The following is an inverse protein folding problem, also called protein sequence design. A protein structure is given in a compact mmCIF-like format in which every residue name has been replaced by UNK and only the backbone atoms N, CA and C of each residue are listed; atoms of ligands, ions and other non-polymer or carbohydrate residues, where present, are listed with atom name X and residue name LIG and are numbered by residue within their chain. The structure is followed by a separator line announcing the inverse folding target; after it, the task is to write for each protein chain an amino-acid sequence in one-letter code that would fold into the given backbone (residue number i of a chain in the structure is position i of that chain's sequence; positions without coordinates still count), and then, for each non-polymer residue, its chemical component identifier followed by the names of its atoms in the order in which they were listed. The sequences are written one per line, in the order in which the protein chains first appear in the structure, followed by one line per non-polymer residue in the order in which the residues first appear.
data_IF_701196800347
#
_entry.id   IF_701196800347
#
_cell.length_a   1.000
_cell.length_b   1.000
_cell.length_c   1.000
_cell.angle_alpha   90.00
_cell.angle_beta   90.00
_cell.angle_gamma   90.00
#
_symmetry.space_group_name_H-M   'P 1'
#
loop_
_entity.id
_entity.type
_entity.pdbx_description
1 polymer ?
#
# COMPACT_ATOMS: atom_id res chain seq x y z
N UNK A 1 -33.42 12.43 -20.13
CA UNK A 1 -32.05 12.77 -20.19
C UNK A 1 -32.05 13.65 -18.78
N UNK A 2 -32.92 14.77 -18.08
CA UNK A 2 -32.30 15.58 -16.80
C UNK A 2 -31.45 13.81 -15.70
N UNK A 3 -32.61 13.02 -15.95
CA UNK A 3 -31.59 11.71 -14.85
C UNK A 3 -30.29 11.16 -15.15
N UNK A 4 -30.15 11.11 -16.51
CA UNK A 4 -28.42 10.79 -16.83
C UNK A 4 -27.55 11.65 -16.85
N UNK A 5 -27.94 13.42 -17.04
CA UNK A 5 -26.87 14.37 -16.62
C UNK A 5 -26.74 14.34 -15.50
N UNK A 6 -27.80 14.06 -14.18
CA UNK A 6 -27.37 14.14 -12.80
C UNK A 6 -26.96 12.89 -12.64
N UNK A 7 -27.02 11.69 -13.11
CA UNK A 7 -26.29 10.67 -12.64
C UNK A 7 -24.64 10.89 -12.83
N UNK A 8 -24.31 11.30 -14.49
CA UNK A 8 -22.77 11.65 -14.69
C UNK A 8 -22.19 12.86 -14.53
N UNK A 9 -23.30 13.84 -13.53
CA UNK A 9 -22.44 15.20 -12.74
C UNK A 9 -22.36 14.02 -11.26
N UNK A 10 -23.34 12.85 -10.81
CA UNK A 10 -22.73 12.53 -9.65
C UNK A 10 -21.20 11.72 -9.72
N UNK A 11 -21.72 10.75 -10.86
CA UNK A 11 -20.20 10.21 -11.13
C UNK A 11 -18.79 10.81 -11.19
N UNK A 12 -19.48 12.42 -11.93
CA UNK A 12 -17.68 12.76 -11.89
C UNK A 12 -17.37 13.46 -10.54
N UNK A 13 -18.23 14.03 -10.23
CA UNK A 13 -17.85 14.31 -9.04
C UNK A 13 -17.61 14.17 -7.82
N UNK A 14 -18.17 12.35 -7.70
CA UNK A 14 -17.86 11.62 -6.47
C UNK A 14 -16.15 11.12 -7.14
N UNK A 15 -15.81 10.37 -8.73
CA UNK A 15 -14.33 10.03 -8.95
C UNK A 15 -13.55 11.61 -8.67
N UNK A 16 -13.66 12.50 -8.79
CA UNK A 16 -12.91 13.56 -8.40
C UNK A 16 -12.49 14.10 -6.90
N UNK A 17 -13.06 13.54 -6.27
CA UNK A 17 -13.21 13.59 -4.70
C UNK A 17 -12.30 12.31 -4.26
N UNK A 18 -12.90 11.35 -4.38
CA UNK A 18 -12.19 10.45 -3.97
C UNK A 18 -10.74 9.98 -4.87
N UNK A 19 -9.97 10.35 -5.87
CA UNK A 19 -9.29 10.56 -6.54
C UNK A 19 -8.21 11.28 -5.59
N UNK A 20 -9.02 12.59 -5.44
CA UNK A 20 -7.74 13.77 -4.91
C UNK A 20 -7.29 13.01 -3.57
N UNK A 21 -8.42 12.71 -3.13
CA UNK A 21 -8.18 12.17 -1.60
C UNK A 21 -7.42 10.80 -1.47
N UNK A 22 -7.02 10.47 -2.45
CA UNK A 22 -6.08 9.14 -2.98
C UNK A 22 -5.00 10.10 -3.07
N UNK A 23 -4.75 10.60 -4.01
CA UNK A 23 -3.17 11.91 -3.77
C UNK A 23 -2.82 12.12 -2.72
N UNK A 24 -4.04 12.62 -2.10
CA UNK A 24 -3.27 13.56 -0.87
C UNK A 24 -2.80 12.36 0.14
N UNK A 25 -3.40 11.73 0.22
CA UNK A 25 -3.12 10.20 1.49
C UNK A 25 -1.76 9.61 0.95
N UNK A 26 -1.50 9.24 -0.43
CA UNK A 26 -0.45 8.75 -0.93
C UNK A 26 0.89 9.56 -0.94
N UNK A 27 0.59 10.91 -0.90
CA UNK A 27 1.83 11.82 -0.58
C UNK A 27 2.29 11.92 0.61
N UNK A 28 0.97 11.91 1.35
CA UNK A 28 1.18 11.79 3.10
C UNK A 28 1.89 10.47 3.44
N UNK A 29 1.92 9.12 2.92
CA UNK A 29 2.33 7.97 3.31
C UNK A 29 4.03 8.18 3.25
N UNK A 30 4.34 8.74 1.37
CA UNK A 30 5.35 9.06 1.22
C UNK A 30 6.39 9.67 2.27
N UNK A 31 5.51 11.11 2.79
CA UNK A 31 6.25 11.93 3.58
C UNK A 31 6.50 10.91 4.93
N UNK A 32 5.95 10.04 5.40
CA UNK A 32 5.75 9.36 6.35
C UNK A 32 7.27 8.56 6.18
N UNK A 33 6.79 7.46 4.72
CA UNK A 33 8.24 7.21 5.01
C UNK A 33 9.83 7.47 4.89
N UNK A 34 9.57 8.94 4.09
CA UNK A 34 10.76 9.72 4.27
C UNK A 34 11.14 10.14 5.48
N UNK A 35 10.36 10.34 6.29
CA UNK A 35 10.63 10.87 7.70
C UNK A 35 11.24 9.24 8.86
N UNK A 36 11.22 8.65 8.05
CA UNK A 36 11.57 7.09 8.93
C UNK A 36 13.32 7.40 9.05
N UNK A 37 13.76 6.63 9.99
CA UNK A 37 15.48 6.45 10.03
C UNK A 37 15.40 5.71 9.16
N UNK A 38 16.87 5.68 8.55
CA UNK A 38 17.29 4.93 7.45
C UNK A 38 17.21 3.07 8.05
N UNK A 39 17.64 3.39 9.49
CA UNK A 39 17.11 2.13 9.69
C UNK A 39 16.04 0.95 9.63
N UNK A 40 14.87 1.74 10.10
CA UNK A 40 13.72 1.47 9.79
C UNK A 40 13.27 1.04 8.44
N UNK A 41 13.91 2.26 7.49
CA UNK A 41 13.50 1.94 6.14
C UNK A 41 14.38 0.73 5.50
N UNK A 42 15.23 0.40 5.70
CA UNK A 42 16.07 -0.75 5.20
C UNK A 42 15.00 -2.08 5.73
N UNK A 43 14.21 -1.92 6.64
CA UNK A 43 13.53 -3.60 6.93
C UNK A 43 12.67 -3.99 5.41
N UNK A 44 12.13 -3.34 4.41
CA UNK A 44 11.38 -3.29 3.51
C UNK A 44 12.07 -3.17 2.37
N UNK A 45 11.50 -3.67 1.26
CA UNK A 45 12.26 -3.84 -0.01
C UNK A 45 11.55 -2.45 -0.96
N UNK A 46 12.06 -1.94 -1.49
CA UNK A 46 11.75 -0.76 -2.20
C UNK A 46 10.23 -1.14 -2.91
N UNK A 47 10.48 -1.67 -3.49
CA UNK A 47 9.27 -3.01 -4.42
C UNK A 47 7.99 -3.03 -3.16
N UNK A 48 8.13 -3.27 -2.05
CA UNK A 48 7.10 -2.73 -1.29
C UNK A 48 6.49 -1.77 -0.32
N UNK A 49 7.32 -0.49 -0.50
CA UNK A 49 6.93 1.01 -0.58
C UNK A 49 6.51 0.88 -1.80
N UNK A 50 6.12 1.05 -3.22
CA UNK A 50 6.19 1.11 -4.05
C UNK A 50 4.85 0.87 -4.40
N UNK A 51 4.54 -0.60 -3.96
CA UNK A 51 3.33 -1.23 -3.70
C UNK A 51 2.28 -0.79 -2.48
N UNK A 52 2.57 -0.38 -1.52
CA UNK A 52 2.03 0.39 -0.59
C UNK A 52 1.51 1.99 -0.67
N UNK A 53 2.75 2.76 -1.36
CA UNK A 53 2.31 4.45 -1.64
C UNK A 53 1.16 4.14 -2.40
N UNK A 54 1.03 3.80 -3.59
CA UNK A 54 0.24 3.50 -5.07
C UNK A 54 -0.81 2.46 -4.55
N UNK A 55 -0.35 0.95 -4.79
CA UNK A 55 -1.38 0.11 -5.11
C UNK A 55 -2.52 -0.32 -3.79
N UNK A 56 -1.63 -0.41 -2.56
CA UNK A 56 -2.63 -0.04 -1.19
C UNK A 56 -3.01 0.70 -1.12
N UNK A 57 -3.15 2.40 -1.21
CA UNK A 57 -3.84 3.46 -1.13
C UNK A 57 -4.53 3.69 -2.33
N UNK A 58 -4.56 3.19 -3.06
CA UNK A 58 -5.52 3.02 -4.37
C UNK A 58 -6.51 2.20 -3.74
N UNK A 59 -6.18 1.00 -3.30
CA UNK A 59 -7.25 0.07 -2.68
C UNK A 59 -7.81 0.47 -1.82
N UNK A 60 -7.68 0.76 -0.68
CA UNK A 60 -8.15 1.90 -0.07
C UNK A 60 -9.36 2.68 0.00
N UNK A 61 -8.82 4.16 -1.16
CA UNK A 61 -9.37 5.18 -0.60
C UNK A 61 -10.56 5.37 -2.18
N UNK A 62 -10.04 4.62 -2.88
CA UNK A 62 -10.74 4.57 -4.76
C UNK A 62 -11.44 3.48 -4.04
N UNK A 63 -10.82 1.90 -4.05
CA UNK A 63 -11.55 0.55 -3.80
C UNK A 63 -12.50 0.52 -2.91
N UNK A 64 -12.12 0.19 -1.33
CA UNK A 64 -12.85 -0.11 -0.06
C UNK A 64 -13.82 1.40 0.02
N UNK A 65 -13.80 2.15 0.28
CA UNK A 65 -14.45 3.70 -0.17
C UNK A 65 -15.30 3.49 -0.85
N UNK A 66 -15.65 3.32 -1.77
CA UNK A 66 -16.16 3.59 -2.84
C UNK A 66 -17.29 2.32 -2.81
N UNK A 67 -16.56 1.27 -2.28
CA UNK A 67 -17.76 0.13 -2.21
C UNK A 67 -18.58 0.48 -1.23
N UNK A 68 -18.02 0.86 -0.47
CA UNK A 68 -18.84 1.21 0.80
C UNK A 68 -19.88 2.26 0.88
N UNK A 69 -19.60 3.17 -0.18
CA UNK A 69 -21.09 3.73 -0.34
C UNK A 69 -21.81 3.10 -1.45
N UNK A 70 -21.41 2.26 -2.00
CA UNK A 70 -22.34 1.24 -2.90
C UNK A 70 -23.29 0.70 -2.01
N UNK A 71 -22.70 -0.04 -1.33
CA UNK A 71 -23.41 -0.68 -0.10
C UNK A 71 -24.74 0.18 0.81
N UNK A 72 -24.12 1.28 1.12
CA UNK A 72 -25.01 1.52 1.60
C UNK A 72 -26.32 2.02 0.63
N UNK A 73 -25.96 2.97 -0.22
CA UNK A 73 -27.00 3.39 -1.39
C UNK A 73 -28.19 2.20 -1.61
N UNK A 74 -27.34 1.27 -1.78
CA UNK A 74 -27.89 -0.41 -2.40
C UNK A 74 -29.03 -0.55 -0.86
N UNK A 75 -28.92 -0.77 0.13
CA UNK A 75 -29.20 -0.92 1.16
C UNK A 75 -30.59 0.14 1.43
N UNK A 76 -30.06 1.47 1.39
CA UNK A 76 -31.30 2.25 1.60
C UNK A 76 -32.53 2.01 0.36
N UNK A 77 -32.05 1.53 -0.71
CA UNK A 77 -32.45 1.35 -2.11
C UNK A 77 -33.85 0.19 -1.67
N UNK A 78 -32.87 -0.86 -1.21
CA UNK A 78 -33.57 -2.18 -0.70
C UNK A 78 -34.68 -2.01 0.68
N UNK A 79 -34.44 -1.07 1.49
CA UNK A 79 -35.31 -0.61 2.06
C UNK A 79 -36.75 0.08 1.87
N UNK A 80 -36.50 0.92 0.85
CA UNK A 80 -37.82 1.78 0.21
C UNK A 80 -38.53 0.04 -0.35
N UNK A 81 -37.67 -0.27 -0.70
CA UNK A 81 -38.36 -1.58 -1.92
C UNK A 81 -38.98 -2.27 -1.47
N UNK A 82 -38.80 -3.22 0.09
CA UNK A 82 -39.35 -3.62 0.98
C UNK A 82 -40.47 -2.58 1.74
N UNK A 83 -40.29 -2.01 2.18
CA UNK A 83 -41.51 -0.74 2.29
C UNK A 83 -42.38 -0.88 1.57
N UNK A 84 -42.30 -0.60 0.11
CA UNK A 84 -43.48 -0.23 -0.91
C UNK A 84 -44.17 -1.88 -0.64
N UNK A 85 -43.68 -2.71 -0.78
CA UNK A 85 -43.89 -4.55 -1.44
C UNK A 85 -44.73 -4.57 0.35
N UNK A 86 -44.76 -4.59 1.29
CA UNK A 86 -45.35 -4.76 2.52
C UNK A 86 -46.47 -4.02 3.04
N UNK A 87 -46.55 -3.01 2.36
CA UNK A 87 -47.48 -2.39 1.92
C UNK A 87 -48.79 -2.64 1.12
N UNK A 88 -48.44 -3.09 0.02
CA UNK A 88 -49.36 -4.21 -1.20
C UNK A 88 -49.44 -5.77 -0.85
N UNK A 89 -48.57 -6.16 -0.54
CA UNK A 89 -48.34 -7.78 -0.15
C UNK A 89 -49.45 -8.01 1.40
N UNK A 90 -49.96 -9.02 1.09
CA UNK A 90 -50.61 -9.42 3.07
C UNK A 90 -49.30 -10.25 3.60
N UNK A 91 -50.03 -10.01 4.85
CA UNK A 91 -48.89 -10.16 5.56
C UNK A 91 -48.12 -11.73 5.96
N UNK A 92 -48.82 -12.36 5.23
CA UNK A 92 -48.34 -13.90 5.63
C UNK A 92 -47.04 -14.12 4.86
N UNK A 93 -47.32 -13.82 3.28
CA UNK A 93 -46.40 -13.29 2.37
C UNK A 93 -45.36 -12.55 2.46
N UNK A 94 -45.55 -11.19 3.26
CA UNK A 94 -44.49 -10.81 3.41
C UNK A 94 -43.29 -11.80 4.66
N UNK A 95 -44.05 -12.24 5.33
CA UNK A 95 -42.63 -13.21 6.64
C UNK A 95 -42.11 -14.15 6.04
N UNK A 96 -42.86 -15.27 4.59
CA UNK A 96 -42.41 -15.61 3.80
C UNK A 96 -41.02 -15.01 3.32
N UNK A 97 -41.42 -13.99 2.46
CA UNK A 97 -40.30 -13.16 1.78
C UNK A 97 -38.96 -12.99 2.76
N UNK A 98 -39.87 -12.46 4.17
CA UNK A 98 -38.59 -12.12 4.90
C UNK A 98 -37.21 -12.98 5.93
N UNK A 99 -37.93 -14.35 5.46
CA UNK A 99 -36.98 -15.69 5.87
C UNK A 99 -36.57 -16.03 4.63
N UNK A 100 -36.94 -15.88 3.63
CA UNK A 100 -36.36 -16.38 2.32
C UNK A 100 -34.92 -15.46 2.07
N UNK A 101 -35.02 -13.80 2.22
CA UNK A 101 -33.83 -12.58 2.70
C UNK A 101 -32.99 -13.38 3.82
N UNK A 102 -33.08 -13.84 4.88
CA UNK A 102 -32.43 -14.00 5.90
C UNK A 102 -31.57 -15.43 5.37
N UNK A 103 -32.41 -16.26 4.90
CA UNK A 103 -31.40 -17.46 4.07
C UNK A 103 -30.21 -17.06 3.60
N UNK A 104 -30.85 -16.33 2.40
CA UNK A 104 -29.49 -15.75 1.53
C UNK A 104 -28.70 -14.82 2.51
N UNK A 105 -28.59 -14.14 3.12
CA UNK A 105 -27.54 -13.51 3.89
C UNK A 105 -26.83 -14.75 4.63
N UNK A 106 -27.05 -15.69 4.87
CA UNK A 106 -26.35 -16.75 6.20
C UNK A 106 -25.49 -17.54 4.63
N UNK A 107 -26.32 -17.62 3.01
CA UNK A 107 -25.16 -18.45 2.73
C UNK A 107 -24.00 -17.07 1.93
N UNK A 108 -24.41 -16.13 1.81
CA UNK A 108 -23.60 -15.05 1.52
C UNK A 108 -22.19 -14.68 2.58
N UNK A 109 -22.70 -14.68 3.72
CA UNK A 109 -21.59 -14.70 4.77
C UNK A 109 -20.50 -15.98 4.80
N UNK A 110 -20.67 -17.36 4.34
CA UNK A 110 -20.17 -17.85 4.04
C UNK A 110 -19.13 -18.13 3.23
N UNK A 111 -19.68 -17.40 1.68
CA UNK A 111 -18.94 -16.98 0.49
C UNK A 111 -18.47 -16.10 0.86
N UNK A 112 -18.74 -14.94 1.67
CA UNK A 112 -17.37 -13.89 1.97
C UNK A 112 -16.46 -14.09 2.76
N UNK A 113 -16.11 -15.36 3.48
CA UNK A 113 -15.12 -15.66 3.95
C UNK A 113 -13.60 -16.17 3.12
N UNK A 114 -14.74 -16.87 1.90
CA UNK A 114 -13.39 -17.25 0.51
C UNK A 114 -13.20 -16.12 0.03
N UNK A 115 -13.48 -15.13 0.40
CA UNK A 115 -13.04 -13.60 -0.60
C UNK A 115 -11.95 -13.54 0.37
N UNK A 116 -11.87 -12.84 1.75
CA UNK A 116 -11.38 -12.55 2.47
C UNK A 116 -9.88 -13.66 2.31
N UNK A 117 -9.88 -14.95 2.52
CA UNK A 117 -8.96 -15.49 1.96
C UNK A 117 -8.16 -15.27 0.48
N UNK A 118 -9.29 -15.48 -0.61
CA UNK A 118 -8.43 -15.41 -1.45
C UNK A 118 -7.74 -13.72 -1.79
N UNK A 119 -7.98 -13.18 -0.96
CA UNK A 119 -7.34 -12.02 -1.35
C UNK A 119 -5.98 -11.15 -0.06
N UNK A 120 -5.77 -12.40 0.77
CA UNK A 120 -5.00 -12.74 1.58
C UNK A 120 -3.92 -13.40 0.57
N UNK A 121 -4.07 -14.44 -0.25
CA UNK A 121 -3.57 -15.05 -1.18
C UNK A 121 -2.85 -14.07 -1.98
N UNK A 122 -3.73 -13.37 -2.70
CA UNK A 122 -3.15 -12.26 -3.63
C UNK A 122 -2.23 -11.34 -3.12
N UNK A 123 -2.47 -10.51 -1.90
CA UNK A 123 -1.64 -9.76 -2.02
C UNK A 123 -0.11 -10.43 -0.81
N UNK A 124 -0.42 -11.20 -0.78
CA UNK A 124 1.50 -12.35 -0.32
C UNK A 124 2.24 -12.25 -1.70
N UNK A 125 0.97 -12.91 -2.93
CA UNK A 125 1.76 -13.29 -3.87
C UNK A 125 2.27 -11.71 -5.01
N UNK A 126 1.34 -10.72 -4.48
CA UNK A 126 1.66 -9.62 -5.27
C UNK A 126 2.76 -8.81 -4.77
N UNK A 127 3.19 -9.04 -3.74
CA UNK A 127 4.46 -8.36 -3.28
C UNK A 127 5.35 -9.15 -3.82
N UNK A 128 5.30 -10.73 -4.21
CA UNK A 128 6.39 -11.77 -4.60
C UNK A 128 6.46 -11.30 -5.87
N UNK A 129 6.06 -10.97 -6.77
CA UNK A 129 5.61 -10.78 -8.37
C UNK A 129 6.66 -9.37 -8.65
N UNK A 130 6.52 -8.82 -7.85
CA UNK A 130 6.97 -7.04 -7.58
C UNK A 130 8.44 -7.45 -7.47
N UNK A 131 8.96 -7.85 -6.18
CA UNK A 131 9.63 -8.81 -5.72
C UNK A 131 10.65 -9.22 -6.66
N UNK A 132 10.04 -10.28 -7.21
CA UNK A 132 10.91 -11.15 -8.08
C UNK A 132 11.05 -10.36 -9.98
N UNK A 133 9.80 -9.47 -9.84
CA UNK A 133 10.30 -8.40 -10.92
C UNK A 133 11.87 -7.70 -10.51
N UNK A 134 11.88 -7.10 -9.86
CA UNK A 134 12.86 -5.96 -9.15
C UNK A 134 14.15 -6.70 -9.15
N UNK A 135 13.89 -8.14 -8.45
CA UNK A 135 15.38 -8.47 -8.47
C UNK A 135 15.84 -8.93 -9.59
N UNK A 136 15.01 -9.51 -10.46
CA UNK A 136 15.56 -10.16 -12.07
C UNK A 136 15.88 -9.37 -12.91
N UNK A 137 15.33 -7.87 -12.86
CA UNK A 137 15.79 -6.57 -13.91
C UNK A 137 17.21 -5.86 -13.39
N UNK A 138 17.49 -5.87 -11.62
CA UNK A 138 18.68 -5.53 -11.11
C UNK A 138 20.06 -6.59 -11.54
N UNK A 139 19.75 -7.58 -11.59
CA UNK A 139 20.83 -8.57 -12.07
C UNK A 139 20.84 -9.31 -13.43
N UNK A 140 20.42 -8.09 -13.95
CA UNK A 140 20.29 -8.50 -15.62
C UNK A 140 21.63 -8.65 -16.58
N UNK A 141 22.38 -8.05 -16.61
CA UNK A 141 23.66 -8.27 -16.61
C UNK A 141 24.77 -10.05 -16.31
N UNK A 142 24.13 -10.56 -15.21
CA UNK A 142 24.22 -11.45 -14.96
C UNK A 142 23.49 -13.30 -15.06
N UNK A 143 22.33 -12.36 -15.36
CA UNK A 143 21.78 -13.16 -16.41
C UNK A 143 21.69 -13.32 -17.94
N UNK A 144 21.99 -12.35 -18.63
CA UNK A 144 22.45 -12.68 -20.22
C UNK A 144 24.32 -13.23 -19.59
N UNK A 145 25.00 -13.15 -18.61
CA UNK A 145 26.56 -14.00 -19.04
C UNK A 145 26.34 -14.89 -18.94
N UNK A 146 24.93 -15.60 -18.03
CA UNK A 146 24.70 -17.13 -17.63
C UNK A 146 24.14 -17.40 -18.81
N UNK A 147 23.08 -16.83 -19.78
CA UNK A 147 22.17 -17.36 -20.78
C UNK A 147 21.20 -18.02 -20.16
N UNK A 148 21.04 -17.56 -18.44
CA UNK A 148 19.89 -18.41 -17.95
C UNK A 148 18.21 -17.64 -17.41
N UNK A 149 17.89 -16.96 -19.17
CA UNK A 149 16.68 -16.71 -19.00
C UNK A 149 15.96 -17.29 -18.30
N UNK A 150 15.68 -18.40 -18.60
CA UNK A 150 14.47 -19.24 -18.47
C UNK A 150 13.80 -19.52 -17.61
N UNK A 151 14.89 -19.68 -16.20
CA UNK A 151 14.81 -19.93 -14.78
C UNK A 151 14.24 -18.73 -14.17
N UNK A 152 14.50 -17.31 -14.57
CA UNK A 152 13.52 -16.39 -14.28
C UNK A 152 12.58 -16.26 -14.72
N UNK A 153 12.33 -16.29 -15.70
CA UNK A 153 10.92 -15.88 -16.36
C UNK A 153 9.65 -16.80 -15.80
N UNK A 154 10.29 -18.85 -15.46
CA UNK A 154 9.54 -19.30 -14.96
C UNK A 154 9.38 -19.02 -13.56
N UNK A 155 10.32 -18.66 -12.14
CA UNK A 155 10.18 -18.23 -11.36
C UNK A 155 8.84 -17.29 -11.19
N UNK A 156 8.98 -16.11 -12.15
CA UNK A 156 8.11 -15.16 -12.31
C UNK A 156 6.53 -15.76 -12.79
N UNK A 157 7.18 -16.55 -13.53
CA UNK A 157 5.19 -17.10 -13.70
C UNK A 157 4.92 -17.52 -13.16
N UNK A 158 5.40 -18.38 -11.80
CA UNK A 158 4.64 -19.18 -11.33
C UNK A 158 4.21 -18.41 -10.29
N UNK A 159 4.77 -17.35 -9.58
CA UNK A 159 4.45 -15.99 -8.64
C UNK A 159 3.32 -15.50 -9.39
N UNK A 160 3.27 -14.94 -10.83
CA UNK A 160 2.07 -14.54 -11.69
C UNK A 160 0.84 -15.18 -11.26
N UNK A 161 1.06 -16.93 -11.74
CA UNK A 161 -0.29 -17.91 -11.63
C UNK A 161 -0.39 -17.84 -10.33
N UNK A 162 -0.05 -17.73 -9.48
CA UNK A 162 -0.35 -17.89 -8.06
C UNK A 162 -1.35 -16.44 -7.68
N UNK A 163 -0.99 -15.40 -8.17
CA UNK A 163 -1.67 -14.14 -8.07
C UNK A 163 -3.25 -14.49 -9.08
N UNK A 164 -3.01 -14.20 -10.36
CA UNK A 164 -4.08 -14.68 -10.78
C UNK A 164 -5.09 -15.29 -10.51
N UNK A 165 -4.49 -16.32 -10.42
CA UNK A 165 -5.83 -18.02 -9.57
C UNK A 165 -6.34 -17.38 -8.35
N UNK A 166 -5.84 -16.49 -7.87
CA UNK A 166 -6.71 -15.90 -6.30
C UNK A 166 -7.50 -14.47 -7.14
N UNK A 167 -7.22 -13.91 -8.43
CA UNK A 167 -8.55 -13.33 -8.89
C UNK A 167 -9.21 -13.86 -9.70
N UNK A 168 -8.93 -15.49 -9.91
CA UNK A 168 -10.17 -15.63 -10.81
C UNK A 168 -11.11 -16.11 -9.67
N UNK A 169 -10.61 -16.60 -8.77
CA UNK A 169 -10.98 -17.27 -7.91
C UNK A 169 -12.32 -16.07 -7.46
N UNK A 170 -11.52 -14.55 -6.66
CA UNK A 170 -12.31 -13.44 -6.39
C UNK A 170 -13.38 -13.31 -7.30
N UNK A 171 -13.41 -13.35 -8.72
CA UNK A 171 -14.07 -13.24 -9.64
C UNK A 171 -15.31 -14.07 -9.98
N UNK A 172 -15.24 -15.60 -9.76
CA UNK A 172 -16.36 -16.49 -9.67
C UNK A 172 -16.90 -16.05 -8.49
N UNK A 173 -16.45 -15.73 -6.96
CA UNK A 173 -17.17 -15.30 -6.02
C UNK A 173 -17.80 -14.25 -5.92
N UNK A 174 -17.64 -13.31 -6.87
CA UNK A 174 -18.38 -12.14 -6.74
C UNK A 174 -19.66 -12.39 -7.13
N UNK A 175 -19.45 -13.02 -8.69
CA UNK A 175 -21.33 -13.55 -9.38
C UNK A 175 -22.05 -14.26 -8.78
N UNK A 176 -21.37 -15.31 -7.89
CA UNK A 176 -21.99 -16.77 -7.48
C UNK A 176 -23.26 -16.25 -6.53
N UNK A 177 -23.01 -15.12 -5.93
CA UNK A 177 -24.65 -14.76 -5.45
C UNK A 177 -25.69 -14.18 -6.04
N UNK A 178 -25.14 -13.59 -7.58
CA UNK A 178 -26.50 -13.51 -8.18
C UNK A 178 -27.06 -14.91 -8.70
N UNK A 179 -26.58 -15.55 -8.80
CA UNK A 179 -27.22 -16.87 -9.62
C UNK A 179 -27.83 -17.26 -8.46
N UNK A 180 -27.48 -17.59 -7.25
CA UNK A 180 -27.90 -18.49 -5.88
C UNK A 180 -29.38 -17.40 -5.67
N UNK A 181 -29.12 -16.40 -6.11
CA UNK A 181 -30.40 -15.15 -5.30
C UNK A 181 -31.32 -15.89 -6.95
N UNK A 182 -31.11 -16.02 -8.17
CA UNK A 182 -31.87 -15.94 -9.04
C UNK A 182 -32.43 -17.92 -8.79
N UNK A 183 -31.76 -18.84 -8.28
CA UNK A 183 -32.16 -19.74 -8.23
C UNK A 183 -33.27 -19.75 -6.98
N UNK A 184 -33.23 -19.31 -5.90
CA UNK A 184 -33.68 -19.18 -4.85
C UNK A 184 -35.56 -18.40 -5.40
N UNK A 185 -35.15 -17.60 -6.06
CA UNK A 185 -36.82 -16.74 -6.51
C UNK A 185 -37.14 -17.62 -6.94
N UNK A 186 -36.89 -18.47 -8.10
CA UNK A 186 -37.23 -19.75 -8.54
C UNK A 186 -38.17 -21.04 -7.66
N UNK A 187 -37.29 -21.20 -6.76
CA UNK A 187 -37.89 -22.28 -5.56
C UNK A 187 -38.88 -21.44 -5.05
N UNK A 188 -38.74 -20.65 -4.87
CA UNK A 188 -39.51 -19.63 -3.68
C UNK A 188 -40.98 -19.85 -4.49
N UNK A 189 -41.26 -19.36 -5.61
CA UNK A 189 -42.33 -19.15 -6.77
C UNK A 189 -42.55 -20.69 -6.74
N UNK A 190 -41.94 -21.52 -6.86
CA UNK A 190 -42.50 -23.25 -7.36
C UNK A 190 -43.27 -23.47 -5.71
N UNK A 191 -42.75 -23.30 -4.93
CA UNK A 191 -43.24 -23.72 -3.86
C UNK A 191 -44.51 -23.24 -3.61
N UNK A 192 -44.94 -21.91 -3.31
CA UNK A 192 -46.23 -21.22 -3.16
C UNK A 192 -47.05 -22.02 -4.16
N UNK A 193 -46.83 -21.81 -5.63
CA UNK A 193 -47.91 -22.16 -6.87
C UNK A 193 -48.34 -23.84 -6.44
N UNK A 194 -47.29 -24.82 -5.73
CA UNK A 194 -47.58 -26.10 -5.03
C UNK A 194 -48.33 -26.06 -3.78
N UNK A 195 -47.84 -25.63 -2.77
CA UNK A 195 -49.09 -25.63 -1.78
C UNK A 195 -50.45 -24.85 -2.36
N UNK A 196 -50.30 -23.76 -2.77
CA UNK A 196 -51.88 -22.79 -2.61
C UNK A 196 -52.83 -23.79 -3.71
N UNK A 197 -52.34 -24.60 -4.73
CA UNK A 197 -53.13 -25.55 -5.58
C UNK A 197 -54.05 -24.10 -6.44
N UNK A 198 -53.35 -22.97 -6.86
CA UNK A 198 -54.46 -22.03 -7.35
C UNK A 198 -53.88 -22.30 -9.15
N UNK A 199 -54.34 -21.66 -9.96
CA UNK A 199 -54.91 -21.22 -11.06
C UNK A 199 -53.66 -20.55 -11.40
N UNK A 200 -52.82 -20.68 -12.80
CA UNK A 200 -52.04 -20.07 -13.58
C UNK A 200 -52.24 -18.54 -13.06
N UNK A 201 -53.78 -18.36 -13.88
CA UNK A 201 -54.21 -16.99 -14.06
C UNK A 201 -54.41 -16.07 -12.57
N UNK A 202 -55.25 -16.78 -10.94
CA UNK A 202 -54.95 -16.50 -9.93
C UNK A 202 -53.73 -15.84 -9.60
N UNK A 203 -52.35 -16.99 -9.52
CA UNK A 203 -51.44 -16.99 -9.43
C UNK A 203 -50.55 -16.06 -9.85
N UNK A 204 -50.58 -15.80 -11.41
CA UNK A 204 -50.44 -14.51 -11.93
C UNK A 204 -50.76 -12.89 -11.47
N UNK A 205 -51.94 -12.98 -11.41
CA UNK A 205 -52.21 -12.17 -11.02
C UNK A 205 -52.27 -11.48 -9.55
N UNK A 206 -52.30 -12.13 -8.35
CA UNK A 206 -51.95 -12.32 -6.97
C UNK A 206 -50.19 -11.82 -6.80
N UNK A 207 -49.41 -12.58 -7.46
CA UNK A 207 -47.88 -12.34 -7.42
C UNK A 207 -47.11 -12.01 -8.32
N UNK A 208 -47.75 -11.53 -9.31
CA UNK A 208 -46.85 -10.10 -10.23
C UNK A 208 -46.21 -9.06 -9.71
N UNK A 209 -47.12 -8.31 -8.93
CA UNK A 209 -46.05 -7.61 -8.09
C UNK A 209 -44.84 -7.26 -7.38
N UNK A 210 -45.09 -8.90 -6.53
CA UNK A 210 -44.36 -9.72 -5.96
C UNK A 210 -43.03 -10.07 -6.94
N UNK A 211 -43.44 -10.69 -7.83
CA UNK A 211 -42.19 -11.05 -9.04
C UNK A 211 -41.21 -9.83 -9.89
N UNK A 212 -42.52 -8.69 -9.88
CA UNK A 212 -41.73 -7.88 -10.16
C UNK A 212 -40.20 -7.23 -9.48
N UNK A 213 -40.94 -6.68 -7.91
CA UNK A 213 -39.97 -6.74 -7.01
C UNK A 213 -38.96 -7.26 -6.75
N UNK A 214 -39.17 -8.54 -6.65
CA UNK A 214 -37.99 -9.69 -6.84
C UNK A 214 -37.09 -9.59 -7.94
N UNK A 215 -38.17 -9.30 -8.93
CA UNK A 215 -36.27 -9.15 -10.09
C UNK A 215 -35.97 -7.45 -9.58
N UNK A 216 -36.56 -6.82 -9.42
CA UNK A 216 -35.64 -5.22 -8.63
C UNK A 216 -34.59 -5.60 -8.01
N UNK A 217 -35.07 -5.85 -6.72
CA UNK A 217 -34.06 -6.65 -6.12
C UNK A 217 -32.68 -7.52 -6.47
N UNK A 218 -32.52 -8.55 -7.61
CA UNK A 218 -31.43 -9.35 -8.01
C UNK A 218 -30.81 -8.33 -7.76
N UNK A 219 -30.60 -7.02 -8.87
CA UNK A 219 -29.14 -6.38 -8.98
C UNK A 219 -28.36 -5.59 -7.63
N UNK A 220 -29.70 -5.15 -7.06
CA UNK A 220 -29.16 -4.63 -5.76
C UNK A 220 -28.78 -5.13 -4.59
N UNK A 221 -28.97 -6.43 -4.53
CA UNK A 221 -28.50 -7.81 -3.80
C UNK A 221 -27.36 -8.51 -4.35
N UNK A 222 -26.94 -8.27 -5.93
CA UNK A 222 -25.64 -8.67 -6.42
C UNK A 222 -24.85 -7.37 -5.98
N UNK A 223 -25.13 -6.17 -6.24
CA UNK A 223 -24.12 -5.53 -5.85
C UNK A 223 -23.56 -5.30 -4.57
N UNK A 224 -24.71 -5.30 -3.66
CA UNK A 224 -24.36 -5.15 -1.79
C UNK A 224 -23.69 -6.52 -2.13
N UNK A 225 -23.38 -7.55 -2.67
CA UNK A 225 -22.89 -8.97 -1.92
C UNK A 225 -21.26 -8.79 -2.97
N UNK A 226 -21.48 -8.14 -4.26
CA UNK A 226 -19.91 -8.00 -4.99
C UNK A 226 -19.13 -6.93 -4.05
N UNK A 227 -19.95 -5.66 -3.72
CA UNK A 227 -19.18 -4.89 -2.92
C UNK A 227 -18.59 -5.15 -1.58
N UNK A 228 -19.41 -5.81 -0.85
CA UNK A 228 -18.97 -6.64 0.46
C UNK A 228 -17.85 -7.53 0.17
N UNK A 229 -17.70 -8.43 -1.02
CA UNK A 229 -17.06 -9.40 -0.96
C UNK A 229 -15.35 -8.66 -1.69
N UNK A 230 -15.73 -8.01 -2.29
CA UNK A 230 -14.26 -6.86 -3.06
C UNK A 230 -14.01 -6.18 -1.32
N UNK A 231 -14.76 -5.75 -0.52
CA UNK A 231 -13.96 -4.61 0.52
C UNK A 231 -12.68 -6.10 1.09
N UNK A 232 -14.01 -7.04 1.44
CA UNK A 232 -12.78 -8.60 2.47
C UNK A 232 -11.49 -8.95 1.47
N UNK A 233 -11.90 -8.39 0.32
CA UNK A 233 -10.80 -8.86 -0.74
C UNK A 233 -9.55 -8.17 -0.64
N UNK A 234 -9.83 -7.22 -0.38
CA UNK A 234 -9.12 -5.50 -0.42
C UNK A 234 -8.32 -5.37 1.16
N UNK A 235 -9.33 -6.07 1.91
CA UNK A 235 -8.63 -5.47 3.49
C UNK A 235 -7.93 -5.71 3.85
N UNK A 236 -6.84 -6.13 3.69
CA UNK A 236 -5.10 -6.48 4.08
C UNK A 236 -4.69 -5.45 3.81
N UNK A 237 -4.98 -4.80 2.19
CA UNK A 237 -3.93 -3.05 2.46
C UNK A 237 -4.44 -2.48 3.18
N UNK A 238 -6.08 -2.19 4.12
CA UNK A 238 -5.93 -0.90 5.65
C UNK A 238 -4.91 -1.50 6.55
N UNK A 239 -4.73 -3.10 6.95
CA UNK A 239 -3.57 -3.57 7.38
C UNK A 239 -2.27 -3.06 7.64
N UNK A 240 -2.12 -3.13 6.06
CA UNK A 240 -0.44 -2.70 5.74
C UNK A 240 -0.37 -1.52 5.73
N UNK A 241 -1.63 -0.68 5.80
CA UNK A 241 -1.39 1.08 6.11
C UNK A 241 -1.22 1.36 7.24
N UNK A 242 -1.94 1.00 8.38
CA UNK A 242 -2.34 1.50 9.59
C UNK A 242 -1.06 1.21 10.28
N UNK A 243 -0.68 -0.48 10.44
CA UNK A 243 0.98 -0.76 10.94
C UNK A 243 1.56 0.40 10.74
N UNK A 244 2.15 0.96 9.19
CA UNK A 244 3.12 1.56 9.14
C UNK A 244 2.85 3.10 8.90
N UNK A 245 1.45 3.40 9.03
CA UNK A 245 1.20 4.95 9.81
C UNK A 245 0.82 4.79 11.40
N UNK A 246 0.16 4.13 11.97
CA UNK A 246 0.26 4.19 13.27
C UNK A 246 1.74 4.10 14.39
N UNK A 247 2.51 3.19 13.89
CA UNK A 247 4.06 2.93 14.48
C UNK A 247 5.13 3.85 14.26
N UNK A 248 4.63 5.07 13.64
CA UNK A 248 5.60 6.01 12.61
C UNK A 248 5.09 7.76 12.86
N UNK A 249 4.32 8.02 13.65
CA UNK A 249 3.88 9.31 14.02
C UNK A 249 4.79 9.66 14.73
N UNK A 250 6.14 9.93 14.81
CA UNK A 250 7.14 11.03 15.03
C UNK A 250 6.82 11.78 14.02
N UNK A 251 5.91 13.11 14.69
CA UNK A 251 5.69 14.32 14.15
C UNK A 251 6.89 15.23 13.88
N UNK A 252 7.72 14.92 12.52
CA UNK A 252 8.68 15.55 12.26
C UNK A 252 7.88 16.50 11.51
N UNK A 253 7.48 17.50 11.59
CA UNK A 253 7.11 18.39 10.65
C UNK A 253 8.63 18.46 9.37
N UNK A 254 7.85 18.34 8.00
CA UNK A 254 8.77 18.63 7.22
C UNK A 254 9.20 20.13 6.89
N UNK A 255 8.20 21.04 7.79
CA UNK A 255 8.91 22.36 7.90
C UNK A 255 10.33 23.03 9.05
N UNK A 256 11.54 22.63 8.38
CA UNK A 256 12.38 23.31 9.34
C UNK A 256 13.33 23.24 8.14
N UNK A 257 14.06 24.35 7.11
CA UNK A 257 15.74 25.01 7.26
C UNK A 257 15.62 25.65 8.95
N UNK A 258 16.42 24.10 9.40
CA UNK A 258 17.13 24.60 10.46
C UNK A 258 18.20 25.27 10.15
N UNK A 259 18.83 26.14 10.97
CA UNK A 259 19.81 26.63 10.59
C UNK A 259 21.16 25.53 10.95
N UNK A 260 21.54 25.03 10.42
CA UNK A 260 22.75 23.54 10.60
C UNK A 260 23.80 23.92 11.02
N UNK A 261 23.61 23.26 12.27
CA UNK A 261 25.09 23.64 12.69
C UNK A 261 26.74 22.72 12.21
N UNK A 262 27.98 24.18 12.75
CA UNK A 262 28.90 22.89 12.42
C UNK A 262 29.66 22.05 12.81
N UNK A 263 30.29 20.75 12.36
CA UNK A 263 30.87 20.03 13.08
C UNK A 263 32.07 20.51 12.99
N UNK A 264 32.86 20.44 14.55
CA UNK A 264 34.33 20.63 14.52
C UNK A 264 34.85 19.39 14.72
N UNK A 265 33.99 18.11 15.62
CA UNK A 265 34.47 16.75 16.24
C UNK A 265 33.23 15.88 16.22
N UNK A 266 33.74 14.57 15.65
CA UNK A 266 32.62 13.39 16.03
C UNK A 266 33.83 12.61 16.81
N UNK A 267 33.63 11.89 17.72
CA UNK A 267 33.99 10.81 18.66
C UNK A 267 32.67 9.60 18.49
N UNK A 268 33.10 8.38 18.30
CA UNK A 268 32.75 7.10 18.95
C UNK A 268 33.54 6.65 20.20
N UNK A 269 32.60 6.85 21.28
CA UNK A 269 33.01 5.37 22.77
C UNK A 269 32.29 4.02 22.57
N UNK A 270 33.14 3.48 23.01
CA UNK A 270 32.90 2.05 23.41
C UNK A 270 31.58 1.50 22.27
N UNK A 271 31.65 1.64 20.65
CA UNK A 271 30.59 1.19 20.06
C UNK A 271 30.57 0.12 20.05
N UNK A 272 29.73 -0.37 19.50
CA UNK A 272 29.26 -1.98 19.32
C UNK A 272 28.23 -2.17 18.52
N UNK A 273 28.39 -2.74 17.46
CA UNK A 273 27.58 -3.30 15.80
C UNK A 273 27.09 -4.91 16.24
N UNK A 274 26.28 -5.02 15.95
CA UNK A 274 25.25 -6.22 15.57
C UNK A 274 24.33 -6.14 14.28
N UNK A 275 24.67 -7.19 13.52
CA UNK A 275 23.94 -7.76 12.73
C UNK A 275 23.29 -8.26 12.91
N UNK A 276 21.85 -8.22 13.06
CA UNK A 276 20.74 -9.34 12.83
C UNK A 276 20.53 -9.74 11.27
N UNK A 277 21.12 -11.31 10.92
CA UNK A 277 20.39 -11.46 9.88
C UNK A 277 18.84 -12.04 9.60
N UNK A 278 17.77 -11.73 9.29
CA UNK A 278 16.72 -11.53 9.28
C UNK A 278 15.48 -12.92 9.39
N UNK A 279 16.46 -13.74 9.56
CA UNK A 279 16.16 -15.52 9.22
C UNK A 279 17.32 -16.53 9.86
N UNK A 280 18.29 -16.50 10.44
CA UNK A 280 18.74 -17.61 11.53
C UNK A 280 19.19 -16.20 13.13
N UNK A 281 18.95 -17.70 13.87
CA UNK A 281 19.47 -17.40 15.33
C UNK A 281 20.59 -17.68 15.74
N UNK A 282 21.52 -16.93 14.82
CA UNK A 282 22.87 -17.30 14.70
C UNK A 282 23.42 -15.54 14.63
N UNK A 283 24.09 -14.67 15.69
CA UNK A 283 24.13 -13.54 15.65
C UNK A 283 25.44 -14.07 14.56
N UNK A 284 25.74 -13.08 13.36
CA UNK A 284 26.81 -12.84 12.35
C UNK A 284 27.76 -11.64 13.05
N UNK A 285 28.73 -11.34 12.74
CA UNK A 285 29.71 -10.93 12.97
C UNK A 285 30.05 -9.69 14.22
N UNK A 286 30.20 -9.61 15.67
CA UNK A 286 29.89 -8.23 15.79
C UNK A 286 31.59 -7.42 16.54
N UNK A 287 30.97 -6.28 15.51
CA UNK A 287 32.02 -5.19 15.90
C UNK A 287 31.93 -4.92 17.49
N UNK A 288 32.99 -4.91 18.39
CA UNK A 288 33.16 -4.59 19.49
C UNK A 288 33.99 -3.24 20.14
N UNK A 289 34.02 -2.53 20.91
CA UNK A 289 34.47 -1.58 21.60
C UNK A 289 35.52 -0.75 20.74
N UNK A 290 34.61 0.20 19.69
CA UNK A 290 35.36 0.73 18.85
C UNK A 290 35.33 2.57 19.28
N UNK A 291 36.64 2.66 19.25
CA UNK A 291 36.77 4.45 20.33
C UNK A 291 37.51 4.82 18.60
N UNK A 292 37.30 5.69 18.34
CA UNK A 292 37.26 7.03 17.43
C UNK A 292 37.38 8.03 17.47
N UNK A 293 37.87 9.24 16.73
CA UNK A 293 38.17 10.29 16.97
C UNK A 293 37.96 11.18 16.06
N UNK A 294 37.22 11.83 15.29
CA UNK A 294 37.01 12.48 13.96
C UNK A 294 37.64 14.25 14.08
N UNK A 295 38.52 15.17 13.52
CA UNK A 295 38.58 16.36 13.80
C UNK A 295 38.74 16.85 12.68
N UNK A 296 37.99 18.17 12.93
CA UNK A 296 37.85 18.75 11.25
C UNK A 296 38.94 18.94 10.95
N UNK A 297 38.96 19.76 10.05
CA UNK A 297 40.39 19.87 8.91
C UNK A 297 41.19 18.67 8.55
N UNK A 298 40.74 17.51 8.58
CA UNK A 298 41.73 16.29 8.68
C UNK A 298 40.74 15.38 7.91
N UNK A 299 41.70 14.48 7.18
CA UNK A 299 40.82 13.46 6.10
C UNK A 299 41.67 12.09 7.38
N UNK A 300 40.40 11.30 7.17
CA UNK A 300 40.73 10.38 7.76
C UNK A 300 40.41 9.13 6.82
N UNK A 301 41.40 8.02 6.53
CA UNK A 301 40.98 6.90 6.21
C UNK A 301 40.85 5.56 6.75
N UNK A 302 39.74 4.69 6.25
CA UNK A 302 39.56 3.25 6.81
C UNK A 302 40.04 2.24 6.07
N UNK A 303 40.83 1.59 6.61
CA UNK A 303 41.35 0.78 6.34
C UNK A 303 41.17 -0.85 6.13
N UNK A 304 40.88 -2.08 5.84
CA UNK A 304 40.17 -2.91 6.56
C UNK A 304 39.94 -3.93 5.20
N UNK A 305 39.83 -5.32 5.68
CA UNK A 305 39.73 -6.26 4.92
C UNK A 305 38.02 -6.14 4.25
N UNK A 306 36.87 -6.48 3.34
CA UNK A 306 35.62 -7.04 2.80
C UNK A 306 34.91 -7.43 4.25
N UNK A 307 34.23 -6.41 3.98
CA UNK A 307 33.35 -7.12 5.59
C UNK A 307 33.44 -6.58 6.99
N UNK A 308 35.30 -6.18 7.21
CA UNK A 308 35.61 -5.51 8.32
C UNK A 308 34.44 -4.39 9.34
N UNK A 309 33.20 -3.93 8.60
CA UNK A 309 32.45 -3.42 9.27
C UNK A 309 33.05 -1.76 8.58
N UNK A 310 33.77 -1.17 7.56
CA UNK A 310 33.71 0.14 7.46
C UNK A 310 32.81 1.14 6.94
N UNK A 311 31.86 0.11 6.15
CA UNK A 311 30.74 0.76 5.90
C UNK A 311 29.33 1.32 6.82
N UNK A 312 29.89 0.40 7.70
CA UNK A 312 29.11 0.60 9.24
C UNK A 312 29.48 1.85 10.46
N UNK A 313 30.42 1.28 10.37
CA UNK A 313 31.73 2.85 10.88
C UNK A 313 30.86 4.21 10.40
N UNK A 314 31.19 4.24 9.18
CA UNK A 314 30.59 5.22 7.77
C UNK A 314 29.05 5.75 8.31
N UNK A 315 27.98 4.66 8.18
CA UNK A 315 26.78 4.89 8.64
C UNK A 315 26.12 5.16 10.11
N UNK A 316 27.06 5.02 10.53
CA UNK A 316 26.68 5.36 12.31
C UNK A 316 27.68 6.98 12.20
N UNK A 317 28.41 7.30 11.79
CA UNK A 317 29.22 8.52 11.98
C UNK A 317 27.74 9.50 10.85
N UNK A 318 27.07 9.04 9.73
CA UNK A 318 26.51 10.10 9.28
C UNK A 318 25.39 10.13 9.59
N UNK A 319 24.87 9.11 10.93
CA UNK A 319 23.47 8.79 11.71
C UNK A 319 22.55 7.98 11.18
N UNK A 320 22.73 7.15 10.25
CA UNK A 320 21.86 6.56 9.91
C UNK A 320 21.92 5.08 10.26
N UNK A 321 22.57 4.70 10.84
CA UNK A 321 22.33 3.49 11.93
C UNK A 321 22.67 3.81 13.48
N UNK A 322 22.20 3.02 14.43
CA UNK A 322 22.24 3.37 15.64
C UNK A 322 22.84 2.39 16.30
N UNK A 323 24.07 2.53 16.97
CA UNK A 323 24.76 1.62 17.95
C UNK A 323 24.04 0.65 18.31
N UNK A 324 24.34 -0.60 18.70
CA UNK A 324 23.51 -1.21 20.32
C UNK A 324 24.41 -0.72 21.22
N UNK A 325 25.51 -0.73 21.66
CA UNK A 325 25.78 -0.25 22.77
C UNK A 325 26.96 0.99 22.27
N UNK A 326 27.73 1.84 23.46
CA UNK A 326 28.50 2.86 23.08
C UNK A 326 27.31 4.35 22.71
N UNK A 327 28.19 5.18 22.49
CA UNK A 327 27.82 6.47 22.34
C UNK A 327 28.90 7.46 21.19
N UNK A 328 27.54 8.10 20.14
CA UNK A 328 28.22 8.74 19.70
C UNK A 328 28.02 10.12 19.87
N UNK A 329 29.45 11.28 19.76
CA UNK A 329 29.54 12.26 20.63
C UNK A 329 29.94 13.59 19.22
N UNK A 330 28.82 14.38 18.80
CA UNK A 330 29.22 15.72 18.27
C UNK A 330 29.38 16.74 19.12
N UNK A 331 30.69 17.27 18.61
CA UNK A 331 31.16 18.04 19.23
C UNK A 331 30.94 18.62 20.78
N UNK A 332 31.34 17.28 21.23
CA UNK A 332 32.02 16.84 22.46
C UNK A 332 30.37 16.28 23.25
N UNK A 333 29.04 17.26 22.69
CA UNK A 333 27.72 16.57 23.06
C UNK A 333 27.30 15.31 22.58
N UNK A 334 26.72 14.15 23.43
CA UNK A 334 26.38 13.07 23.44
C UNK A 334 25.01 13.36 22.16
N UNK A 335 24.96 12.65 21.30
CA UNK A 335 23.80 12.81 20.52
C UNK A 335 23.20 11.02 19.73
N UNK A 336 21.81 11.50 19.88
CA UNK A 336 21.30 10.17 19.08
C UNK A 336 21.74 10.10 17.60
N UNK A 337 21.70 9.25 16.76
CA UNK A 337 22.25 9.15 15.86
C UNK A 337 21.06 9.25 14.58
N UNK A 338 19.79 9.38 15.02
CA UNK A 338 18.91 10.20 13.95
C UNK A 338 18.66 11.38 14.09
N UNK A 339 19.28 11.99 15.58
CA UNK A 339 19.44 13.60 15.14
C UNK A 339 21.05 14.23 15.01
N UNK A 340 21.54 13.44 14.38
CA UNK A 340 22.58 14.15 13.49
C UNK A 340 22.26 14.68 12.17
N UNK A 341 21.87 13.75 11.24
CA UNK A 341 20.98 14.27 9.84
C UNK A 341 20.13 15.33 10.18
N UNK A 342 19.71 15.68 11.36
CA UNK A 342 18.43 16.63 11.39
C UNK A 342 19.57 17.70 11.86
N UNK A 343 20.31 18.01 12.11
CA UNK A 343 21.16 18.82 12.92
C UNK A 343 22.42 19.60 11.76
N UNK A 344 23.21 18.64 11.37
CA UNK A 344 24.04 18.84 10.15
C UNK A 344 24.16 18.27 9.68
N UNK A 345 24.93 18.91 8.64
CA UNK A 345 24.84 18.86 6.82
C UNK A 345 25.66 18.02 6.86
N UNK A 346 25.66 16.69 6.01
CA UNK A 346 26.72 15.78 5.94
C UNK A 346 26.42 15.70 4.48
N UNK A 347 27.59 15.39 3.58
CA UNK A 347 28.19 14.76 2.60
C UNK A 347 28.16 13.56 2.42
N UNK A 348 27.17 12.43 1.43
CA UNK A 348 27.68 10.95 1.53
C UNK A 348 27.56 10.77 0.52
N UNK A 349 28.75 10.32 -0.13
CA UNK A 349 29.00 9.85 -1.15
C UNK A 349 28.74 7.96 -1.56
N UNK A 350 28.21 7.46 -2.24
CA UNK A 350 27.78 6.12 -2.14
C UNK A 350 28.51 5.42 -3.22
N UNK A 351 29.25 4.16 -3.06
CA UNK A 351 30.03 3.23 -4.38
C UNK A 351 28.79 3.24 -5.41
N UNK A 352 27.73 2.96 -5.20
CA UNK A 352 26.99 2.83 -6.41
C UNK A 352 25.83 4.32 -6.83
N UNK A 353 26.30 5.80 -7.21
CA UNK A 353 25.33 6.67 -7.01
C UNK A 353 24.38 6.16 -8.23
N UNK A 354 23.24 6.90 -7.66
CA UNK A 354 22.08 6.89 -8.61
C UNK A 354 21.65 7.60 -9.08
N UNK A 355 21.80 8.18 -10.66
CA UNK A 355 21.44 9.45 -11.26
C UNK A 355 19.85 9.23 -11.28
N UNK A 356 19.38 10.64 -10.95
CA UNK A 356 17.84 10.94 -11.40
C UNK A 356 18.21 11.44 -12.59
N UNK A 357 16.76 11.32 -13.41
CA UNK A 357 16.22 12.04 -14.95
C UNK A 357 16.06 13.13 -14.52
N UNK A 358 17.62 14.03 -13.97
CA UNK A 358 17.30 15.68 -14.13
C UNK A 358 18.42 16.01 -14.33
N UNK A 359 18.05 17.78 -14.60
CA UNK A 359 19.92 18.37 -14.55
C UNK A 359 20.41 18.08 -13.75
N UNK A 360 21.93 18.80 -14.24
CA UNK A 360 23.21 18.07 -13.33
C UNK A 360 23.33 19.03 -12.04
N UNK A 361 22.55 19.95 -11.94
CA UNK A 361 22.75 20.90 -10.46
C UNK A 361 22.13 20.12 -9.88
N UNK A 362 20.75 19.67 -10.43
CA UNK A 362 19.63 19.14 -9.07
C UNK A 362 20.63 17.67 -8.81
N UNK A 363 20.94 16.80 -9.79
CA UNK A 363 21.80 15.64 -9.31
C UNK A 363 23.15 15.60 -8.28
N UNK A 364 23.34 17.43 -8.02
CA UNK A 364 24.51 17.29 -7.66
C UNK A 364 24.45 18.44 -6.24
N UNK A 365 23.02 18.70 -6.45
CA UNK A 365 22.36 19.21 -5.03
C UNK A 365 21.46 18.88 -4.31
N UNK A 366 20.66 17.91 -4.97
CA UNK A 366 19.53 17.81 -4.62
C UNK A 366 18.35 18.54 -3.79
N UNK A 367 18.64 19.79 -4.41
CA UNK A 367 17.70 20.99 -4.15
C UNK A 367 16.92 21.84 -5.16
N UNK A 368 15.85 22.38 -4.85
CA UNK A 368 14.86 22.94 -5.82
C UNK A 368 14.99 24.31 -5.33
N UNK A 369 15.55 25.40 -6.16
CA UNK A 369 15.93 27.01 -5.98
C UNK A 369 14.56 27.16 -6.02
N UNK A 370 13.98 28.08 -4.93
CA UNK A 370 12.85 28.65 -4.86
C UNK A 370 12.07 30.15 -5.47
N UNK A 371 13.81 30.96 -6.20
CA UNK A 371 13.77 31.87 -7.22
C UNK A 371 14.64 31.54 -8.26
N UNK A 372 14.80 32.57 -8.98
CA UNK A 372 15.75 32.60 -9.81
C UNK A 372 17.10 33.11 -9.54
N UNK A 373 17.05 34.37 -8.34
CA UNK A 373 18.69 34.47 -8.00
C UNK A 373 19.10 33.36 -6.99
N UNK A 374 18.62 32.24 -6.41
CA UNK A 374 18.74 31.33 -6.06
C UNK A 374 19.33 30.34 -6.53
N UNK A 375 18.99 30.41 -7.90
CA UNK A 375 19.01 29.14 -9.25
C UNK A 375 20.52 29.59 -9.66
N UNK A 376 20.63 30.54 -10.14
CA UNK A 376 21.82 31.19 -10.67
C UNK A 376 23.30 31.41 -9.76
N UNK A 377 22.70 31.56 -8.17
CA UNK A 377 23.89 30.72 -7.10
C UNK A 377 24.00 29.58 -7.16
N UNK A 378 22.96 28.48 -7.36
CA UNK A 378 23.15 27.54 -7.15
C UNK A 378 23.95 26.95 -8.47
N UNK A 379 23.90 27.30 -9.77
CA UNK A 379 24.57 27.30 -10.75
C UNK A 379 26.12 27.58 -10.97
N UNK A 380 26.06 28.32 -10.42
CA UNK A 380 27.33 29.28 -9.94
C UNK A 380 28.23 28.32 -9.12
N UNK A 381 27.64 28.29 -8.51
CA UNK A 381 28.47 27.15 -7.69
C UNK A 381 29.00 25.65 -8.31
N UNK A 382 27.90 25.25 -8.82
CA UNK A 382 28.09 23.82 -9.35
C UNK A 382 29.01 23.62 -10.91
N UNK A 383 29.17 25.20 -11.50
CA UNK A 383 30.11 25.42 -12.37
C UNK A 383 31.24 24.92 -11.80
N UNK A 384 31.85 25.99 -10.77
CA UNK A 384 32.98 26.31 -9.99
C UNK A 384 33.69 24.62 -9.57
N UNK A 385 32.25 24.09 -9.01
CA UNK A 385 33.13 22.06 -8.64
C UNK A 385 33.16 21.95 -9.78
N UNK A 386 32.49 21.33 -10.93
CA UNK A 386 32.87 20.78 -12.15
C UNK A 386 33.86 21.19 -12.63
N UNK A 387 34.23 22.79 -12.76
CA UNK A 387 35.33 23.14 -13.54
C UNK A 387 36.77 22.57 -12.38
N UNK A 388 36.86 22.52 -11.52
CA UNK A 388 38.19 21.58 -10.43
C UNK A 388 38.07 20.47 -10.85
N UNK A 389 37.11 19.71 -11.16
CA UNK A 389 37.21 18.38 -11.47
C UNK A 389 37.30 18.09 -13.08
N UNK A 390 37.32 19.05 -13.41
CA UNK A 390 37.36 19.13 -14.90
C UNK A 390 36.44 18.00 -15.84
N UNK A 391 35.06 18.59 -15.08
CA UNK A 391 33.85 17.93 -15.78
C UNK A 391 33.30 19.18 -16.50
#
# INVERSE_FOLDING_TARGET
LIKNLLTLFQIYFYSNMVFQLTKDKSENILKIYLSKSYEKFNKKTVSEYIKQIIRDAENVFIGIFGLLVTIVCEILYLFILIYFVSNIVDFQLSIEFILLVFSLVIILYFLMSLSKKLGNIRAINEIKVFKSLTETLNIFKEIKTKNNNYLFVSRFGNFLKNYFNSRIGAGVINVTPKFIFEIFIILFFFIIFRNQNLSIESFLLDYSVLAIALLRMIPSFSKISQSWSMVLYQIRAINFLDYDLSNNLDKTSFKQKKILEKINQISLKGVEIRYQRSNSKFLSKKLKNINLNFVKGNIYGLFGESGSGKTSILNIIAGFISPHKGTVYVNKRKMKTNEITKKFRIGYATQNPTIIDENISFNTTLDIPSNEKEKNKLNSKVKFYLNIFNL
#
